data_IF_838487153765
#
_entry.id   IF_838487153765
#
_cell.length_a   1.000
_cell.length_b   1.000
_cell.length_c   1.000
_cell.angle_alpha   90.00
_cell.angle_beta   90.00
_cell.angle_gamma   90.00
#
_symmetry.space_group_name_H-M   'P 1'
#
loop_
_entity.id
_entity.type
_entity.pdbx_description
1 polymer ?
#
# COMPACT_ATOMS: atom_id res chain seq x y z
N UNK A 1 -29.99 23.62 0.67
CA UNK A 1 -29.25 23.49 1.73
C UNK A 1 -27.56 22.96 1.26
N UNK A 2 -27.31 24.46 2.05
CA UNK A 2 -25.88 24.53 1.58
C UNK A 2 -25.09 23.87 2.80
N UNK A 3 -24.42 22.66 2.60
CA UNK A 3 -23.05 22.16 3.56
C UNK A 3 -22.02 23.49 3.40
N UNK A 4 -21.07 23.66 4.75
CA UNK A 4 -20.33 24.81 4.62
C UNK A 4 -18.95 22.72 4.40
N UNK A 5 -18.00 23.51 4.11
CA UNK A 5 -16.60 22.91 3.95
C UNK A 5 -16.09 22.24 4.91
N UNK A 6 -16.29 23.23 6.00
CA UNK A 6 -16.01 23.25 7.45
C UNK A 6 -16.85 22.07 7.92
N UNK A 7 -18.09 22.26 7.52
CA UNK A 7 -18.87 20.45 8.24
C UNK A 7 -18.73 19.62 7.36
N UNK A 8 -18.42 19.60 6.35
CA UNK A 8 -18.12 18.33 5.13
C UNK A 8 -16.48 17.81 5.75
N UNK A 9 -15.69 18.51 6.22
CA UNK A 9 -14.25 18.04 6.93
C UNK A 9 -14.71 17.98 8.47
N UNK A 10 -15.39 18.12 9.55
CA UNK A 10 -15.96 17.96 10.67
C UNK A 10 -16.90 16.64 10.77
N UNK A 11 -17.73 16.23 9.55
CA UNK A 11 -18.09 15.09 9.43
C UNK A 11 -17.11 13.83 9.17
N UNK A 12 -16.01 14.00 8.18
CA UNK A 12 -15.43 13.21 7.46
C UNK A 12 -14.31 12.84 8.83
N UNK A 13 -13.84 13.50 9.72
CA UNK A 13 -12.90 13.50 10.55
C UNK A 13 -13.17 12.51 11.60
N UNK A 14 -14.42 12.25 11.56
CA UNK A 14 -15.35 10.98 12.52
C UNK A 14 -15.01 9.85 12.33
N UNK A 15 -14.62 9.63 10.96
CA UNK A 15 -13.86 8.37 10.22
C UNK A 15 -12.61 7.94 10.99
N UNK A 16 -11.70 9.08 11.00
CA UNK A 16 -9.96 8.77 11.48
C UNK A 16 -10.19 7.66 12.38
N UNK A 17 -10.84 7.49 13.71
CA UNK A 17 -10.43 6.37 14.67
C UNK A 17 -10.98 5.46 13.40
N UNK A 18 -11.95 5.19 12.69
CA UNK A 18 -12.48 3.93 12.15
C UNK A 18 -11.05 3.69 11.25
N UNK A 19 -10.93 4.20 10.22
CA UNK A 19 -8.97 4.22 9.50
C UNK A 19 -8.37 3.58 10.49
N UNK A 20 -8.18 4.40 11.64
CA UNK A 20 -6.76 3.65 12.19
C UNK A 20 -7.33 2.19 12.67
N UNK A 21 -8.13 2.21 13.12
CA UNK A 21 -8.57 0.67 13.78
C UNK A 21 -8.50 -0.12 12.59
N UNK A 22 -9.03 0.03 11.33
CA UNK A 22 -8.72 -0.68 10.11
C UNK A 22 -7.39 -0.79 9.48
N UNK A 23 -6.74 0.05 9.89
CA UNK A 23 -5.14 0.26 9.51
C UNK A 23 -4.42 -0.81 10.61
N UNK A 24 -4.43 -0.78 11.82
CA UNK A 24 -4.65 -1.81 12.68
C UNK A 24 -4.66 -3.04 13.33
N UNK A 25 -6.29 -3.27 11.72
CA UNK A 25 -6.66 -5.05 11.97
C UNK A 25 -5.73 -6.22 11.68
N UNK A 26 -6.03 -7.30 12.28
CA UNK A 26 -5.35 -8.68 11.83
C UNK A 26 -5.79 -9.07 10.85
N UNK A 27 -4.86 -9.04 9.65
CA UNK A 27 -5.55 -9.46 8.16
C UNK A 27 -5.20 -11.06 8.36
N UNK A 28 -5.11 -11.68 7.68
CA UNK A 28 -5.36 -13.19 6.76
C UNK A 28 -3.69 -13.61 7.19
N UNK A 29 -3.16 -14.95 7.50
CA UNK A 29 -2.06 -15.17 8.03
C UNK A 29 -1.38 -15.53 6.08
N UNK A 30 -1.79 -15.95 5.49
CA UNK A 30 -1.69 -16.58 4.17
C UNK A 30 -2.11 -15.76 2.98
N UNK A 31 -1.46 -14.98 2.02
CA UNK A 31 -2.03 -14.39 0.75
C UNK A 31 -1.42 -15.20 -0.45
N UNK A 32 -2.12 -15.31 -1.96
CA UNK A 32 -1.64 -15.83 -2.78
C UNK A 32 -1.41 -15.42 -3.42
N UNK A 33 -1.62 -13.81 -3.88
CA UNK A 33 -1.24 -13.13 -4.28
C UNK A 33 -1.10 -11.33 -3.71
N UNK A 34 -0.42 -10.48 -3.83
CA UNK A 34 -0.24 -9.32 -3.35
C UNK A 34 0.33 -8.47 -4.55
N UNK A 35 -0.37 -7.62 -4.71
CA UNK A 35 -0.07 -6.11 -5.56
C UNK A 35 0.41 -4.91 -4.69
N UNK A 36 1.80 -4.73 -4.93
CA UNK A 36 2.16 -3.82 -3.96
C UNK A 36 2.57 -2.30 -5.12
N UNK A 37 1.70 -1.22 -4.55
CA UNK A 37 2.22 -0.21 -5.70
C UNK A 37 1.82 1.12 -5.07
N UNK A 38 3.19 2.62 -5.56
CA UNK A 38 3.23 3.43 -5.02
C UNK A 38 2.40 3.96 -5.77
N UNK A 39 1.85 5.24 -5.05
CA UNK A 39 1.35 6.20 -5.75
C UNK A 39 1.98 7.32 -5.21
N UNK A 40 2.21 8.87 -5.97
CA UNK A 40 2.76 9.76 -5.97
C UNK A 40 2.10 10.56 -5.61
N UNK A 41 1.82 11.45 -4.93
CA UNK A 41 0.54 12.71 -4.54
C UNK A 41 1.61 14.09 -3.61
N UNK A 42 0.62 15.42 -4.57
CA UNK A 42 0.77 15.96 -3.69
C UNK A 42 -0.05 16.57 -2.60
N UNK A 43 0.43 16.95 -1.76
CA UNK A 43 -0.06 17.44 -0.57
C UNK A 43 -0.11 18.81 0.33
N UNK A 44 -0.77 19.58 0.48
CA UNK A 44 -0.53 21.01 0.64
C UNK A 44 -0.52 20.83 2.33
N UNK A 45 0.64 21.08 2.45
CA UNK A 45 1.24 21.20 3.98
C UNK A 45 2.04 22.53 4.17
N UNK A 46 1.55 23.40 5.42
CA UNK A 46 2.74 24.85 5.87
C UNK A 46 2.54 25.72 4.52
N UNK A 47 1.48 25.41 3.49
CA UNK A 47 1.15 26.65 2.32
C UNK A 47 2.08 26.42 1.40
N UNK A 48 3.03 25.63 1.23
CA UNK A 48 3.48 24.65 0.30
C UNK A 48 2.56 23.49 -0.02
N UNK A 49 3.28 23.10 -1.78
CA UNK A 49 2.44 21.46 -1.69
C UNK A 49 3.82 20.63 -1.92
N UNK A 50 3.87 19.71 -0.97
CA UNK A 50 5.15 18.64 -0.42
C UNK A 50 4.51 17.19 -1.90
N UNK A 51 5.41 16.50 -1.93
CA UNK A 51 5.18 15.20 -2.60
C UNK A 51 5.35 14.01 -1.66
N UNK A 52 4.23 13.68 -1.41
CA UNK A 52 4.30 12.02 -0.95
C UNK A 52 4.04 10.97 -1.34
N UNK A 53 3.91 9.68 -1.38
CA UNK A 53 4.07 8.56 -1.42
C UNK A 53 3.23 7.73 -0.75
N UNK A 54 2.33 6.63 -1.45
CA UNK A 54 0.85 6.46 -0.82
C UNK A 54 0.99 4.84 -1.67
N UNK A 55 1.73 4.17 -0.73
CA UNK A 55 1.84 2.34 -0.86
C UNK A 55 0.68 2.09 -0.50
N UNK A 56 -0.02 1.20 -1.61
CA UNK A 56 -0.98 -0.09 -1.67
C UNK A 56 -0.79 -1.07 -1.50
N UNK A 57 -1.22 -2.22 -0.48
CA UNK A 57 -0.75 -3.63 -0.72
C UNK A 57 -3.00 -4.19 -0.81
N UNK A 58 -2.64 -4.87 -1.84
CA UNK A 58 -3.49 -4.92 -2.16
C UNK A 58 -3.82 -6.81 -2.54
N UNK A 59 -4.42 -7.70 -1.95
CA UNK A 59 -4.28 -9.05 -1.78
C UNK A 59 -5.22 -9.67 -1.68
N UNK A 60 -5.37 -10.89 -2.65
CA UNK A 60 -5.87 -12.16 -3.13
C UNK A 60 -5.97 -13.35 -1.62
N UNK A 61 -7.33 -13.30 -0.76
CA UNK A 61 -6.80 -14.22 0.43
C UNK A 61 -7.12 -15.74 -0.25
N UNK A 62 -7.08 -16.66 0.26
CA UNK A 62 -7.18 -18.38 0.41
C UNK A 62 -8.46 -18.61 -0.47
N UNK A 63 -9.66 -17.82 -0.27
CA UNK A 63 -10.70 -17.88 -0.62
C UNK A 63 -11.23 -17.72 -1.83
N UNK A 64 -10.41 -16.88 -2.39
CA UNK A 64 -10.57 -16.10 -4.16
C UNK A 64 -10.80 -14.46 -3.98
N UNK A 65 -10.47 -13.74 -2.51
CA UNK A 65 -11.55 -12.76 -1.93
C UNK A 65 -10.40 -11.18 -2.21
N UNK A 66 -10.60 -10.47 -2.71
CA UNK A 66 -9.53 -9.39 -3.11
C UNK A 66 -9.81 -7.94 -1.91
N UNK A 67 -9.07 -7.97 -1.06
CA UNK A 67 -9.11 -7.06 -0.14
C UNK A 67 -7.65 -5.99 -0.33
N UNK A 68 -8.01 -5.02 0.27
CA UNK A 68 -6.86 -3.50 0.97
C UNK A 68 -6.44 -4.49 2.40
N UNK A 69 -4.94 -4.71 2.22
CA UNK A 69 -4.21 -5.47 3.58
C UNK A 69 -3.22 -4.39 4.14
N UNK A 70 -2.98 -3.28 3.36
CA UNK A 70 -2.31 -1.97 4.17
C UNK A 70 -2.30 -0.73 2.99
N UNK A 71 -2.28 0.51 3.81
CA UNK A 71 -2.25 1.46 3.08
C UNK A 71 -1.23 2.60 4.22
N UNK A 72 0.07 2.66 3.25
CA UNK A 72 0.97 3.46 4.31
C UNK A 72 1.34 5.14 3.39
N UNK A 73 1.81 6.00 4.12
CA UNK A 73 2.25 6.90 3.61
C UNK A 73 3.60 7.51 3.80
N UNK A 74 4.31 7.80 2.74
CA UNK A 74 5.80 8.32 3.25
C UNK A 74 5.83 9.45 2.57
N UNK A 75 7.05 9.62 2.81
CA UNK A 75 7.38 11.38 2.03
C UNK A 75 8.98 10.63 0.86
N UNK A 76 9.31 9.39 0.90
CA UNK A 76 10.28 9.17 -0.16
C UNK A 76 9.76 7.49 -0.56
N UNK A 77 10.01 7.42 -1.36
CA UNK A 77 10.40 6.13 -2.21
C UNK A 77 11.13 5.15 -2.08
N UNK A 78 11.40 3.93 -1.21
CA UNK A 78 12.73 3.26 -1.72
C UNK A 78 12.25 1.74 -0.99
N UNK A 79 13.44 1.18 -0.94
CA UNK A 79 13.65 -0.34 -0.26
C UNK A 79 13.18 -0.37 1.13
N UNK A 80 14.04 0.43 1.90
CA UNK A 80 13.57 1.04 3.14
C UNK A 80 12.29 0.78 3.44
N UNK A 81 11.88 1.83 3.19
CA UNK A 81 10.13 2.31 3.35
C UNK A 81 9.33 1.44 2.93
N UNK A 82 9.90 0.42 2.03
CA UNK A 82 8.88 -0.99 1.82
C UNK A 82 9.48 -1.91 3.00
N UNK A 83 10.64 -1.97 3.69
CA UNK A 83 11.01 -3.17 4.58
C UNK A 83 9.79 -2.83 5.51
N UNK A 84 10.01 -1.13 6.09
CA UNK A 84 8.56 -0.64 7.41
C UNK A 84 7.41 -1.45 6.96
N UNK A 85 7.10 -0.98 5.29
CA UNK A 85 6.02 -1.63 5.62
C UNK A 85 5.25 -3.29 5.13
N UNK A 86 6.42 -4.16 4.85
CA UNK A 86 6.66 -5.48 4.95
C UNK A 86 6.55 -5.80 6.78
N UNK A 87 7.24 -5.28 7.23
CA UNK A 87 7.58 -5.26 8.79
C UNK A 87 6.86 -5.21 9.51
N UNK A 88 5.50 -4.40 9.55
CA UNK A 88 4.27 -3.88 9.96
C UNK A 88 3.76 -5.07 9.62
N UNK A 89 3.48 -5.02 7.85
CA UNK A 89 2.17 -6.36 8.07
C UNK A 89 2.52 -7.99 8.66
N UNK A 90 3.65 -8.15 8.49
CA UNK A 90 4.40 -9.34 9.06
C UNK A 90 4.11 -9.08 11.20
N UNK A 91 4.15 -8.18 11.29
CA UNK A 91 3.94 -7.71 12.83
C UNK A 91 2.44 -7.93 13.32
N UNK A 92 1.36 -7.87 12.57
CA UNK A 92 -0.05 -8.11 12.37
C UNK A 92 -0.41 -9.21 11.52
N UNK A 93 0.22 -10.16 11.54
CA UNK A 93 -0.10 -11.70 11.25
C UNK A 93 0.32 -12.09 10.15
N UNK A 94 0.68 -11.65 9.36
CA UNK A 94 1.26 -12.19 8.04
C UNK A 94 2.02 -12.98 8.20
N UNK A 95 2.14 -14.59 7.61
CA UNK A 95 3.11 -15.18 7.36
C UNK A 95 3.85 -15.68 6.73
N UNK A 96 2.87 -15.65 5.56
CA UNK A 96 3.05 -16.11 4.11
C UNK A 96 2.69 -15.29 3.16
N UNK A 97 3.45 -14.81 1.94
CA UNK A 97 2.87 -14.54 0.44
C UNK A 97 3.34 -15.12 -0.56
N UNK A 98 2.70 -16.01 -1.16
CA UNK A 98 2.66 -16.84 -2.49
C UNK A 98 3.47 -16.37 -3.11
N UNK A 99 3.22 -15.02 -3.94
CA UNK A 99 3.27 -14.06 -4.83
C UNK A 99 2.80 -12.63 -4.33
N UNK A 100 4.33 -12.03 -4.88
CA UNK A 100 4.38 -10.39 -5.07
C UNK A 100 4.52 -9.72 -5.99
N UNK A 101 3.34 -9.21 -6.91
CA UNK A 101 3.69 -8.34 -7.91
C UNK A 101 3.70 -6.62 -7.90
N UNK A 102 4.80 -6.65 -8.51
CA UNK A 102 5.34 -5.07 -8.45
C UNK A 102 5.89 -4.51 -9.74
N UNK A 103 6.27 -3.06 -10.16
CA UNK A 103 6.83 -2.32 -10.75
C UNK A 103 7.95 -2.01 -10.83
N UNK A 104 8.79 -3.07 -10.20
CA UNK A 104 10.48 -3.85 -10.69
C UNK A 104 11.45 -2.52 -9.33
N UNK A 105 10.75 -1.53 -8.80
CA UNK A 105 11.87 -1.27 -7.48
C UNK A 105 13.06 -2.01 -7.12
N UNK A 106 14.07 -0.87 -7.31
CA UNK A 106 15.50 -1.66 -7.24
C UNK A 106 15.51 -2.05 -5.32
N UNK A 107 15.86 -2.93 -5.17
CA UNK A 107 15.89 -4.01 -3.58
C UNK A 107 15.08 -4.19 -3.08
N UNK A 108 13.81 -3.64 -3.74
CA UNK A 108 12.17 -4.68 -3.16
C UNK A 108 12.63 -6.37 -3.10
N UNK A 109 12.67 -6.97 -3.85
CA UNK A 109 13.17 -8.55 -3.74
C UNK A 109 13.61 -8.73 -2.57
N UNK A 110 15.05 -8.10 -2.58
CA UNK A 110 15.95 -8.38 -1.23
C UNK A 110 15.03 -7.76 -0.01
N UNK A 111 14.59 -6.80 -0.18
CA UNK A 111 13.80 -6.05 1.54
C UNK A 111 12.30 -7.33 1.47
N UNK A 112 11.49 -7.91 0.35
CA UNK A 112 10.23 -9.00 0.96
C UNK A 112 10.82 -10.32 0.52
N UNK A 113 12.17 -10.51 0.44
CA UNK A 113 12.75 -11.98 0.78
C UNK A 113 13.76 -11.94 2.32
N UNK A 114 13.66 -10.49 2.74
CA UNK A 114 13.60 -11.16 4.27
C UNK A 114 13.10 -10.77 5.21
N UNK A 115 11.68 -10.22 5.08
CA UNK A 115 10.19 -10.67 5.90
C UNK A 115 9.96 -12.52 5.05
N UNK A 116 9.51 -12.36 3.84
CA UNK A 116 8.80 -13.36 3.74
C UNK A 116 9.69 -13.88 2.47
N UNK A 117 10.55 -15.00 2.93
CA UNK A 117 11.69 -15.54 2.39
C UNK A 117 11.14 -16.62 1.08
N UNK A 118 9.75 -17.21 0.96
CA UNK A 118 9.61 -18.04 0.04
C UNK A 118 8.83 -17.70 -1.19
N UNK A 119 8.66 -15.71 -0.84
CA UNK A 119 7.85 -15.29 -1.60
C UNK A 119 8.47 -15.09 -3.56
N UNK A 120 7.56 -15.38 -4.13
CA UNK A 120 8.08 -14.98 -5.55
C UNK A 120 7.88 -13.57 -6.23
N UNK A 121 8.55 -13.45 -6.41
CA UNK A 121 8.72 -11.74 -6.87
C UNK A 121 8.22 -11.88 -8.09
N UNK A 122 7.05 -11.15 -8.89
CA UNK A 122 6.97 -10.91 -10.81
C UNK A 122 6.60 -9.36 -10.99
N UNK A 123 6.81 -8.91 -11.89
CA UNK A 123 6.94 -7.61 -12.67
C UNK A 123 5.47 -8.06 -12.41
N UNK A 124 4.69 -6.69 -12.16
CA UNK A 124 2.78 -5.95 -12.47
C UNK A 124 2.93 -5.79 -13.92
N UNK A 125 1.80 -6.55 -14.61
CA UNK A 125 1.84 -6.49 -15.60
C UNK A 125 0.44 -5.09 -15.90
N UNK A 126 0.05 -5.50 -15.12
CA UNK A 126 -0.76 -3.75 -15.05
C UNK A 126 0.02 -2.94 -15.02
N UNK A 127 0.71 -2.51 -13.90
CA UNK A 127 1.81 -1.58 -14.15
C UNK A 127 2.16 -1.62 -15.38
N UNK A 128 3.47 -2.14 -15.88
CA UNK A 128 3.93 -2.23 -17.20
C UNK A 128 2.36 -1.89 -18.49
N UNK A 129 1.40 -2.47 -18.32
CA UNK A 129 0.44 -1.64 -19.75
C UNK A 129 0.56 0.07 -19.11
N UNK A 130 0.50 0.54 -18.11
CA UNK A 130 0.13 1.66 -17.33
C UNK A 130 0.93 2.10 -18.22
N UNK A 131 2.29 2.07 -17.60
CA UNK A 131 3.53 2.76 -18.46
C UNK A 131 3.39 3.26 -20.00
N UNK A 132 3.10 2.14 -20.65
CA UNK A 132 3.19 1.46 -21.79
C UNK A 132 2.36 2.48 -21.95
N UNK A 133 1.16 2.65 -22.15
CA UNK A 133 -0.10 3.72 -22.35
C UNK A 133 0.40 4.87 -22.36
N UNK A 134 0.76 5.79 -21.16
CA UNK A 134 1.59 7.01 -21.08
C UNK A 134 2.27 7.36 -21.61
N UNK A 135 3.15 6.85 -22.56
CA UNK A 135 4.88 7.20 -23.60
C UNK A 135 4.02 7.33 -24.68
N UNK A 136 2.73 7.09 -25.12
CA UNK A 136 1.84 6.93 -26.15
C UNK A 136 1.51 8.61 -27.03
#
# INVERSE_FOLDING_TARGET
MDVSEATISSITDQLIPQLKAWQSRTPDSVYLFVWLNAIPYKVKEEGGYVNKVLYTLQALNTEGKKELIGLYCSETEGANDWLSVLTDLHNRGVEDILMACVDGLKGFPEAIQAIFPNTEVQLCVLQQIREFALCG
#
